data_IF_050012580359
#
_entry.id   IF_050012580359
#
_cell.length_a   1.000
_cell.length_b   1.000
_cell.length_c   1.000
_cell.angle_alpha   90.00
_cell.angle_beta   90.00
_cell.angle_gamma   90.00
#
_symmetry.space_group_name_H-M   'P 1'
#
loop_
_entity.id
_entity.type
_entity.pdbx_description
1 polymer ?
#
# COMPACT_ATOMS: atom_id res chain seq x y z
N UNK A 1 19.53 -9.52 5.21
CA UNK A 1 19.65 -8.42 4.75
C UNK A 1 20.88 -7.83 3.74
N UNK A 2 20.95 -8.59 2.35
CA UNK A 2 21.82 -8.72 1.75
C UNK A 2 21.70 -7.13 0.53
N UNK A 3 22.68 -6.06 0.68
CA UNK A 3 23.00 -4.95 -0.07
C UNK A 3 22.15 -4.43 -0.86
N UNK A 4 21.26 -3.38 -0.12
CA UNK A 4 20.80 -2.03 -0.31
C UNK A 4 21.74 -1.50 -1.68
N UNK A 5 21.65 -1.36 -3.21
CA UNK A 5 22.56 -0.64 -4.15
C UNK A 5 21.52 0.47 -4.14
N UNK A 6 22.49 1.87 -3.44
CA UNK A 6 21.66 3.61 -3.71
C UNK A 6 21.90 4.08 -5.08
N UNK A 7 21.10 3.90 -6.10
CA UNK A 7 21.44 4.86 -7.38
C UNK A 7 21.50 6.10 -7.26
N UNK A 8 22.48 6.63 -6.96
CA UNK A 8 22.78 8.08 -7.30
C UNK A 8 23.29 8.88 -8.45
N UNK A 9 21.69 9.26 -8.91
CA UNK A 9 21.25 10.14 -9.87
C UNK A 9 22.03 11.47 -10.01
N UNK A 10 22.95 12.36 -10.78
CA UNK A 10 23.09 13.52 -11.27
C UNK A 10 22.89 14.36 -11.50
N UNK A 11 22.17 15.01 -10.45
CA UNK A 11 21.08 16.22 -10.88
C UNK A 11 21.49 17.23 -9.50
N UNK A 12 22.31 18.63 -9.55
CA UNK A 12 23.26 19.44 -9.12
C UNK A 12 22.47 19.62 -7.75
N UNK A 13 22.86 18.74 -7.07
CA UNK A 13 22.32 18.87 -5.00
C UNK A 13 21.73 17.34 -5.15
N UNK A 14 22.29 16.89 -3.70
CA UNK A 14 22.40 15.86 -3.32
C UNK A 14 20.59 15.45 -2.47
N UNK A 15 20.06 14.92 -4.11
CA UNK A 15 18.50 14.12 -3.54
C UNK A 15 18.51 13.21 -3.04
N UNK A 16 18.07 12.54 -2.12
CA UNK A 16 17.71 11.19 -2.23
C UNK A 16 17.04 10.57 -3.11
N UNK A 17 17.03 9.55 -3.75
CA UNK A 17 16.00 9.02 -4.42
C UNK A 17 14.98 8.25 -3.82
N UNK A 18 14.10 7.43 -3.94
CA UNK A 18 13.56 6.39 -3.70
C UNK A 18 14.20 5.16 -3.81
N UNK A 19 14.69 4.27 -2.41
CA UNK A 19 15.39 2.75 -2.55
C UNK A 19 14.36 1.63 -3.13
N UNK A 20 14.46 1.61 -4.20
CA UNK A 20 14.13 -0.38 -4.52
C UNK A 20 14.93 -0.86 -4.14
N UNK A 21 14.46 -2.43 -3.99
CA UNK A 21 15.03 -3.51 -3.98
C UNK A 21 15.32 -3.80 -5.45
N UNK A 22 16.35 -4.58 -5.61
CA UNK A 22 16.62 -5.11 -6.95
C UNK A 22 16.17 -6.66 -6.76
N UNK A 23 15.22 -6.43 -8.16
CA UNK A 23 14.70 -8.27 -7.95
C UNK A 23 15.34 -8.88 -8.67
N UNK A 24 15.75 -9.98 -7.88
CA UNK A 24 16.44 -10.86 -8.95
C UNK A 24 15.92 -12.10 -9.10
N UNK A 25 15.94 -12.86 -9.91
CA UNK A 25 15.54 -13.89 -10.63
C UNK A 25 14.76 -13.70 -11.90
N UNK A 26 14.02 -14.72 -12.51
CA UNK A 26 13.79 -14.71 -13.74
C UNK A 26 11.88 -13.88 -13.59
N UNK A 27 11.90 -12.83 -14.62
CA UNK A 27 10.80 -12.18 -14.35
C UNK A 27 9.42 -12.88 -14.91
N UNK A 28 8.53 -12.84 -14.21
CA UNK A 28 7.14 -13.69 -15.04
C UNK A 28 6.24 -12.48 -15.33
N UNK A 29 6.77 -10.61 -15.03
CA UNK A 29 6.13 -9.66 -15.35
C UNK A 29 4.92 -9.53 -13.93
N UNK A 30 4.24 -8.35 -14.18
CA UNK A 30 2.95 -7.79 -13.68
C UNK A 30 1.86 -9.22 -13.23
N UNK A 31 0.72 -9.45 -12.44
CA UNK A 31 -0.14 -9.96 -12.68
C UNK A 31 -1.29 -9.26 -12.78
N UNK A 32 -2.53 -9.87 -12.92
CA UNK A 32 -3.89 -9.05 -12.87
C UNK A 32 -4.16 -9.76 -10.88
N UNK A 33 -4.80 -9.05 -10.54
CA UNK A 33 -5.51 -9.29 -9.63
C UNK A 33 -6.97 -10.25 -9.29
N UNK A 34 -7.13 -10.88 -10.54
CA UNK A 34 -8.27 -12.05 -10.82
C UNK A 34 -7.50 -12.60 -12.03
N UNK A 35 -8.25 -13.42 -12.06
CA UNK A 35 -7.87 -14.67 -12.81
C UNK A 35 -6.39 -15.78 -12.96
N UNK A 36 -6.17 -16.53 -13.59
CA UNK A 36 -4.60 -16.75 -13.36
C UNK A 36 -4.10 -16.66 -14.52
N UNK A 37 -2.70 -16.89 -14.97
CA UNK A 37 -1.75 -16.78 -15.75
C UNK A 37 -1.81 -17.33 -16.82
N UNK A 38 -2.16 -16.63 -17.98
CA UNK A 38 -2.62 -17.60 -19.07
C UNK A 38 -1.00 -18.57 -19.61
N UNK A 39 0.46 -18.13 -19.15
CA UNK A 39 1.59 -18.73 -19.50
C UNK A 39 1.89 -19.82 -18.69
N UNK A 40 1.18 -20.01 -17.50
CA UNK A 40 1.64 -20.81 -16.30
C UNK A 40 0.41 -21.74 -16.44
N UNK A 41 0.61 -22.70 -16.89
CA UNK A 41 -0.13 -23.93 -16.68
C UNK A 41 -0.22 -24.01 -15.18
N UNK A 42 0.75 -24.04 -14.04
CA UNK A 42 0.82 -23.93 -12.92
C UNK A 42 -0.23 -23.34 -12.07
N UNK A 43 -0.53 -21.88 -13.15
CA UNK A 43 -1.24 -21.34 -11.79
C UNK A 43 -2.69 -21.40 -12.28
N UNK A 44 -3.25 -22.59 -11.35
CA UNK A 44 -4.77 -23.31 -11.45
C UNK A 44 -5.43 -22.25 -10.71
N UNK A 45 -5.24 -21.63 -9.82
CA UNK A 45 -6.63 -20.95 -8.41
C UNK A 45 -6.05 -19.40 -9.27
N UNK A 46 -7.33 -18.73 -9.16
CA UNK A 46 -7.61 -17.69 -9.70
C UNK A 46 -7.07 -16.48 -8.25
N UNK A 47 -6.11 -15.93 -8.97
CA UNK A 47 -5.04 -14.99 -8.14
C UNK A 47 -6.10 -13.94 -6.97
N UNK A 48 -7.55 -13.93 -7.29
CA UNK A 48 -8.83 -13.06 -6.29
C UNK A 48 -8.73 -14.10 -5.20
N UNK A 49 -8.62 -15.58 -5.28
CA UNK A 49 -8.72 -16.54 -4.33
C UNK A 49 -7.58 -16.49 -2.94
N UNK A 50 -6.78 -15.89 -4.11
CA UNK A 50 -4.63 -16.22 -3.13
C UNK A 50 -5.09 -15.51 -1.92
N UNK A 51 -4.72 -16.15 -0.72
CA UNK A 51 -4.30 -15.38 0.66
C UNK A 51 -3.42 -14.40 0.72
N UNK A 52 -2.16 -14.52 0.19
CA UNK A 52 -1.22 -13.17 0.08
C UNK A 52 -1.89 -12.18 -0.17
N UNK A 53 -2.51 -12.04 -1.49
CA UNK A 53 -3.13 -11.25 -2.10
C UNK A 53 -3.96 -10.60 -1.76
N UNK A 54 -5.15 -11.29 -0.95
CA UNK A 54 -6.20 -10.46 -0.34
C UNK A 54 -6.07 -10.31 1.00
N UNK A 55 -5.05 -10.67 1.69
CA UNK A 55 -4.28 -10.46 3.10
C UNK A 55 -3.62 -8.93 2.99
N UNK A 56 -3.17 -8.47 1.76
CA UNK A 56 -2.58 -7.55 1.07
C UNK A 56 -3.16 -6.29 1.37
N UNK A 57 -4.29 -6.36 1.46
CA UNK A 57 -5.30 -5.33 1.91
C UNK A 57 -4.91 -4.97 3.28
N UNK A 58 -4.78 -5.56 4.40
CA UNK A 58 -4.88 -5.24 5.52
C UNK A 58 -3.17 -4.09 5.42
N UNK A 59 -1.71 -4.69 4.64
CA UNK A 59 -0.44 -4.41 4.50
C UNK A 59 -1.08 -3.05 3.97
N UNK A 60 -1.64 -2.55 3.14
CA UNK A 60 -2.09 -1.19 2.22
C UNK A 60 -2.97 -0.71 3.00
N UNK A 61 -3.73 -0.76 3.75
CA UNK A 61 -4.82 -0.18 4.71
C UNK A 61 -3.58 0.51 6.18
N UNK A 62 -2.58 -0.21 6.72
CA UNK A 62 -1.77 0.11 7.70
C UNK A 62 -0.86 1.00 7.00
N UNK A 63 -0.24 0.99 5.62
CA UNK A 63 0.53 2.03 5.21
C UNK A 63 -0.43 3.23 4.54
N UNK A 64 -1.47 3.39 4.59
CA UNK A 64 -2.19 3.78 3.43
C UNK A 64 -1.93 3.57 1.73
N UNK A 65 -1.63 2.75 1.55
CA UNK A 65 -1.06 2.62 0.45
C UNK A 65 -2.33 2.22 -0.67
N UNK A 66 -2.72 3.63 -1.25
CA UNK A 66 -4.03 3.46 -2.05
C UNK A 66 -3.99 2.99 -3.71
N UNK A 67 -2.90 2.98 -3.90
CA UNK A 67 -2.96 2.69 -4.96
C UNK A 67 -1.90 0.94 -5.77
N UNK A 68 -2.29 0.11 -4.91
CA UNK A 68 -2.21 -1.16 -4.87
C UNK A 68 -3.22 -2.01 -6.35
N UNK A 69 -2.90 -1.71 -7.34
CA UNK A 69 -3.21 -2.04 -8.99
C UNK A 69 -2.20 -3.05 -9.31
N UNK A 70 -3.60 -3.34 -10.52
CA UNK A 70 -2.47 -4.82 -11.26
C UNK A 70 -0.97 -4.49 -11.80
N UNK A 71 -0.87 -2.93 -12.20
CA UNK A 71 0.16 -1.99 -12.82
C UNK A 71 1.39 -1.88 -11.42
N UNK A 72 0.90 -2.29 -10.48
CA UNK A 72 2.04 -1.89 -9.23
C UNK A 72 2.32 -3.19 -8.55
N UNK A 73 2.79 -4.28 -9.36
CA UNK A 73 2.97 -5.63 -8.96
C UNK A 73 4.08 -5.96 -9.84
N UNK A 74 4.77 -7.43 -9.33
CA UNK A 74 5.69 -8.16 -10.16
C UNK A 74 5.71 -9.63 -9.59
N UNK A 75 5.64 -10.46 -10.42
CA UNK A 75 6.34 -11.55 -9.74
C UNK A 75 7.63 -11.94 -10.44
N UNK A 76 7.91 -13.11 -9.76
CA UNK A 76 9.09 -13.36 -10.20
C UNK A 76 9.44 -15.24 -9.46
N UNK A 77 10.02 -16.10 -10.32
CA UNK A 77 9.84 -17.39 -10.57
C UNK A 77 11.64 -16.91 -9.43
N UNK A 78 10.88 -18.39 -8.24
CA UNK A 78 12.39 -18.56 -7.42
C UNK A 78 12.31 -19.94 -7.46
N UNK A 79 13.55 -20.43 -8.04
CA UNK A 79 13.57 -21.81 -7.89
C UNK A 79 14.86 -22.67 -6.66
N UNK A 80 14.03 -23.79 -6.17
CA UNK A 80 14.24 -24.11 -5.29
C UNK A 80 14.98 -25.30 -5.30
N UNK A 81 15.28 -25.73 -6.53
CA UNK A 81 16.51 -27.24 -7.07
C UNK A 81 15.51 -27.99 -8.02
N UNK A 82 15.57 -29.22 -8.75
CA UNK A 82 15.58 -30.08 -9.46
C UNK A 82 13.87 -29.79 -10.23
N UNK A 83 14.34 -28.49 -10.35
CA UNK A 83 13.30 -27.76 -11.90
C UNK A 83 11.97 -27.46 -10.90
N UNK A 84 12.16 -27.73 -9.67
CA UNK A 84 11.02 -26.95 -8.42
C UNK A 84 11.10 -25.63 -8.16
N UNK A 85 10.29 -24.79 -7.84
CA UNK A 85 10.12 -23.23 -7.24
C UNK A 85 8.99 -23.15 -7.08
N UNK A 86 8.77 -21.69 -6.51
CA UNK A 86 7.51 -21.07 -6.61
C UNK A 86 7.45 -19.76 -6.67
N UNK A 87 6.12 -18.59 -6.97
CA UNK A 87 6.09 -17.87 -6.92
C UNK A 87 6.15 -16.67 -6.45
N UNK A 88 7.25 -15.59 -6.40
CA UNK A 88 7.19 -14.68 -5.07
C UNK A 88 6.67 -13.55 -5.90
N UNK A 89 5.92 -12.79 -4.95
CA UNK A 89 4.92 -11.56 -5.30
C UNK A 89 5.69 -10.35 -4.89
N UNK A 90 5.65 -9.13 -5.59
CA UNK A 90 5.85 -8.22 -5.13
C UNK A 90 5.12 -7.12 -5.29
N UNK A 91 5.23 -6.07 -4.50
CA UNK A 91 4.27 -4.37 -4.52
C UNK A 91 5.48 -3.66 -5.44
N UNK A 92 5.10 -3.05 -5.98
CA UNK A 92 5.95 -1.81 -6.78
C UNK A 92 5.36 -0.45 -6.13
N UNK A 93 6.30 0.24 -6.81
CA UNK A 93 5.76 1.64 -6.23
C UNK A 93 5.01 2.10 -5.07
N UNK A 94 5.70 2.11 -4.27
CA UNK A 94 5.21 2.07 -2.83
C UNK A 94 4.64 3.75 -2.34
N UNK A 95 5.17 4.44 -3.40
CA UNK A 95 5.31 5.90 -3.23
C UNK A 95 4.73 7.06 -2.94
N UNK A 96 2.94 6.57 -2.84
CA UNK A 96 1.86 6.90 -2.27
C UNK A 96 1.25 6.94 -1.22
N UNK A 97 2.07 6.05 -0.52
CA UNK A 97 2.07 5.44 1.02
C UNK A 97 2.52 6.62 1.80
N UNK A 98 1.34 6.43 3.34
CA UNK A 98 1.39 7.22 4.33
C UNK A 98 0.75 8.82 4.01
N UNK A 99 -0.13 8.37 3.18
CA UNK A 99 -1.09 9.89 1.95
C UNK A 99 -0.68 10.13 1.60
N UNK A 100 0.84 10.67 0.83
CA UNK A 100 1.68 11.03 -0.18
C UNK A 100 1.09 10.40 -1.35
N UNK A 101 0.36 12.06 -1.67
CA UNK A 101 -0.38 11.73 -2.97
C UNK A 101 -0.19 12.93 -4.07
N UNK A 102 0.17 13.11 -5.19
CA UNK A 102 0.32 13.81 -5.98
C UNK A 102 -0.49 15.12 -6.20
N UNK A 103 0.27 16.74 -6.06
CA UNK A 103 -0.84 17.59 -6.02
C UNK A 103 -2.25 18.17 -6.33
N UNK A 104 -2.65 16.97 -7.87
CA UNK A 104 -3.52 17.01 -8.42
C UNK A 104 -5.29 16.40 -7.67
N UNK A 105 -4.38 15.29 -6.77
CA UNK A 105 -4.72 14.05 -5.76
C UNK A 105 -5.58 14.45 -4.63
N UNK A 106 -5.02 16.27 -3.90
CA UNK A 106 -4.88 16.32 -2.31
C UNK A 106 -6.49 16.04 -1.78
N UNK A 107 -7.77 16.01 -3.05
CA UNK A 107 -8.92 15.82 -2.43
C UNK A 107 -9.22 14.37 -1.98
N UNK A 108 -7.98 13.48 -2.91
CA UNK A 108 -8.04 12.00 -2.71
C UNK A 108 -7.66 11.71 -1.33
N UNK A 109 -6.35 12.49 -0.93
CA UNK A 109 -5.65 12.02 0.34
C UNK A 109 -6.25 12.38 1.84
N UNK A 110 -7.27 13.26 1.39
CA UNK A 110 -8.15 13.61 2.58
C UNK A 110 -8.93 12.23 3.24
N UNK A 111 -9.28 11.57 2.06
CA UNK A 111 -10.62 10.45 2.26
C UNK A 111 -9.90 9.60 3.33
N UNK A 112 -8.39 9.44 3.42
CA UNK A 112 -7.92 8.70 4.40
C UNK A 112 -7.97 7.06 3.92
N UNK A 113 -7.96 7.22 2.82
CA UNK A 113 -8.32 5.57 2.75
C UNK A 113 -9.75 4.81 2.25
N UNK A 114 -10.69 5.85 2.82
CA UNK A 114 -11.99 5.77 2.66
C UNK A 114 -12.91 5.51 1.08
N UNK A 115 -12.31 5.73 0.12
CA UNK A 115 -12.89 5.69 -1.25
C UNK A 115 -12.54 5.53 -1.99
N UNK A 116 -12.80 4.98 -3.47
CA UNK A 116 -12.11 4.51 -4.39
C UNK A 116 -12.14 6.00 -5.06
N UNK A 117 -11.05 6.07 -6.30
CA UNK A 117 -10.67 7.21 -6.77
C UNK A 117 -12.26 7.64 -7.98
N UNK A 118 -12.57 6.51 -8.23
CA UNK A 118 -13.82 6.50 -9.22
C UNK A 118 -14.93 5.54 -7.83
N UNK A 119 -15.58 6.69 -6.98
CA UNK A 119 -16.85 6.25 -6.59
C UNK A 119 -17.80 6.13 -6.68
N UNK A 120 -18.67 5.53 -7.17
CA UNK A 120 -20.12 5.62 -7.99
C UNK A 120 -20.59 5.95 -6.71
N UNK A 121 -21.50 5.50 -6.03
CA UNK A 121 -22.60 5.43 -4.92
C UNK A 121 -21.71 6.78 -4.45
N UNK A 122 -20.33 7.02 -3.97
CA UNK A 122 -20.45 8.73 -3.93
C UNK A 122 -20.54 9.64 -4.67
N UNK A 123 -20.56 9.36 -6.39
CA UNK A 123 -21.18 10.36 -7.33
C UNK A 123 -22.42 10.34 -6.99
N UNK A 124 -23.24 9.35 -7.00
CA UNK A 124 -24.86 9.20 -6.88
C UNK A 124 -25.33 10.21 -6.27
N UNK A 125 -24.35 9.71 -4.57
CA UNK A 125 -25.21 10.68 -3.80
C UNK A 125 -24.79 11.66 -3.54
N UNK A 126 -23.97 12.33 -4.13
CA UNK A 126 -23.92 13.73 -3.60
C UNK A 126 -24.94 14.20 -5.12
N UNK A 127 -25.04 13.38 -6.22
CA UNK A 127 -26.06 14.21 -7.21
C UNK A 127 -27.52 14.16 -6.50
N UNK A 128 -28.06 13.14 -5.58
CA UNK A 128 -29.01 13.48 -5.20
C UNK A 128 -29.09 14.36 -4.13
N UNK A 129 -28.35 14.42 -3.19
CA UNK A 129 -27.74 15.73 -1.83
C UNK A 129 -27.34 16.89 -2.40
N UNK A 130 -27.45 16.56 -3.43
CA UNK A 130 -26.01 18.17 -4.18
C UNK A 130 -25.26 18.51 -3.41
N UNK A 131 -24.66 17.48 -2.82
CA UNK A 131 -23.31 17.56 -2.08
C UNK A 131 -23.31 17.72 -0.66
N UNK A 132 -24.45 18.05 -0.53
CA UNK A 132 -24.89 18.07 1.05
C UNK A 132 -24.81 16.76 2.17
N UNK A 133 -24.30 15.40 1.63
CA UNK A 133 -24.01 14.42 2.43
C UNK A 133 -22.69 14.72 3.12
N UNK A 134 -22.67 14.99 4.04
CA UNK A 134 -21.32 15.00 5.05
C UNK A 134 -21.42 13.37 5.51
N UNK A 135 -19.74 12.98 5.01
CA UNK A 135 -19.35 11.49 5.94
C UNK A 135 -17.93 11.81 6.28
N UNK A 136 -17.69 10.51 7.20
CA UNK A 136 -16.53 10.84 8.21
C UNK A 136 -15.40 11.60 8.08
N UNK A 137 -14.92 11.14 6.44
CA UNK A 137 -13.58 11.40 6.01
C UNK A 137 -13.66 12.67 5.29
N UNK A 138 -14.93 13.45 5.08
CA UNK A 138 -15.44 14.80 4.79
C UNK A 138 -13.88 15.66 5.02
N UNK A 139 -13.67 16.62 4.12
CA UNK A 139 -12.30 17.62 4.49
C UNK A 139 -12.76 18.54 5.22
N UNK A 140 -14.02 18.93 5.83
CA UNK A 140 -14.46 19.56 6.94
C UNK A 140 -14.22 18.96 8.41
N UNK A 141 -14.04 17.49 8.10
CA UNK A 141 -13.60 16.84 8.98
C UNK A 141 -12.21 16.16 9.34
N UNK A 142 -11.83 16.63 8.24
CA UNK A 142 -10.27 15.85 8.41
C UNK A 142 -9.15 16.67 9.37
N UNK A 143 -8.15 16.10 9.45
CA UNK A 143 -7.40 16.30 10.48
C UNK A 143 -6.48 17.18 9.44
N UNK A 144 -5.41 18.15 9.98
CA UNK A 144 -4.87 19.21 9.50
C UNK A 144 -3.35 18.36 8.58
N UNK A 145 -3.42 18.63 7.49
CA UNK A 145 -2.70 17.65 6.68
C UNK A 145 -1.06 17.97 6.94
N UNK A 146 -0.38 16.60 7.48
CA UNK A 146 1.26 16.59 7.32
C UNK A 146 2.11 17.12 6.11
N UNK A 147 2.86 18.19 6.85
CA UNK A 147 3.43 18.58 5.22
C UNK A 147 4.28 17.53 4.64
N UNK A 148 4.59 16.32 5.21
CA UNK A 148 5.47 15.72 3.70
C UNK A 148 4.26 14.17 3.80
N UNK A 149 3.79 13.64 4.74
CA UNK A 149 3.20 12.39 4.69
C UNK A 149 1.41 12.91 4.77
N UNK A 150 0.65 13.87 4.38
CA UNK A 150 -0.26 14.35 3.92
C UNK A 150 -1.23 13.63 5.01
N UNK A 151 -2.89 12.97 4.60
CA UNK A 151 -3.31 12.69 5.61
C UNK A 151 -2.76 11.03 5.91
N UNK A 152 -2.37 11.11 7.30
CA UNK A 152 -2.03 9.72 8.05
C UNK A 152 -1.89 9.73 9.18
N UNK A 153 -2.88 9.23 10.02
CA UNK A 153 -3.07 9.50 11.47
C UNK A 153 -3.59 8.09 12.31
N UNK A 154 -3.82 7.99 13.96
CA UNK A 154 -4.37 6.98 14.46
C UNK A 154 -5.72 7.23 14.55
N UNK A 155 -5.92 7.92 15.00
CA UNK A 155 -7.65 8.53 15.67
C UNK A 155 -8.58 8.26 14.63
N UNK A 156 -8.49 8.02 13.71
CA UNK A 156 -9.18 8.03 12.56
C UNK A 156 -9.27 6.41 11.38
N UNK A 157 -8.09 5.81 11.86
CA UNK A 157 -7.79 4.63 11.57
C UNK A 157 -8.75 3.64 11.41
N UNK A 158 -9.65 3.59 10.03
CA UNK A 158 -10.61 2.11 10.28
C UNK A 158 -9.97 1.73 8.88
N UNK A 159 -9.60 0.16 9.85
CA UNK A 159 -8.98 -0.94 8.88
C UNK A 159 -9.88 -1.31 8.06
N UNK A 160 -11.00 -1.48 8.70
CA UNK A 160 -12.21 -2.12 8.11
C UNK A 160 -12.98 -1.41 6.98
N UNK A 161 -13.04 0.22 6.99
CA UNK A 161 -13.45 0.64 6.52
C UNK A 161 -12.71 1.59 5.35
N UNK A 162 -11.30 0.91 5.51
CA UNK A 162 -10.39 1.70 4.24
C UNK A 162 -10.38 0.98 3.20
N UNK A 163 -9.97 1.77 2.20
CA UNK A 163 -10.49 1.33 0.50
C UNK A 163 -9.20 1.95 0.22
N UNK A 164 -9.34 0.83 -1.06
CA UNK A 164 -7.88 1.27 -1.80
C UNK A 164 -8.09 2.67 -2.97
N UNK A 165 -7.35 2.93 -3.65
CA UNK A 165 -7.75 3.94 -4.40
C UNK A 165 -8.60 3.55 -5.46
N UNK A 166 -8.55 2.20 -6.31
CA UNK A 166 -8.74 1.85 -7.07
C UNK A 166 -9.72 0.40 -6.59
N UNK A 167 -10.50 -0.12 -7.15
CA UNK A 167 -11.17 -1.62 -6.90
C UNK A 167 -10.25 -2.82 -7.39
N UNK A 168 -10.44 -3.09 -6.29
CA UNK A 168 -9.14 -4.71 -6.22
C UNK A 168 -10.28 -5.67 -5.88
N UNK A 169 -10.38 -6.76 -6.76
CA UNK A 169 -10.99 -7.59 -7.13
C UNK A 169 -10.63 -8.69 -5.38
N UNK A 170 -9.32 -8.82 -5.69
CA UNK A 170 -8.77 -9.80 -4.23
C UNK A 170 -9.54 -9.36 -2.93
N UNK A 171 -9.34 -7.70 -3.11
CA UNK A 171 -9.81 -7.08 -1.71
C UNK A 171 -10.70 -7.07 -1.32
N UNK A 172 -12.12 -7.22 -2.41
CA UNK A 172 -13.66 -7.74 -2.32
C UNK A 172 -13.66 -8.68 -1.65
N UNK A 173 -12.89 -9.91 -1.86
CA UNK A 173 -12.93 -10.71 -1.62
C UNK A 173 -12.77 -11.66 -0.34
N UNK A 174 -12.11 -10.49 0.78
CA UNK A 174 -10.55 -10.73 2.05
C UNK A 174 -12.17 -11.31 2.67
N UNK A 175 -11.68 -12.74 3.50
CA UNK A 175 -12.35 -13.01 4.72
C UNK A 175 -11.54 -12.22 5.69
N UNK A 176 -11.84 -12.61 7.29
CA UNK A 176 -11.77 -12.52 8.76
C UNK A 176 -9.91 -12.86 8.49
N UNK A 177 -10.39 -14.50 8.14
CA UNK A 177 -8.90 -14.80 7.93
C UNK A 177 -7.40 -14.57 7.32
N UNK A 178 -7.88 -14.32 6.09
CA UNK A 178 -7.05 -13.44 5.65
C UNK A 178 -6.58 -11.79 6.12
N UNK A 179 -7.18 -11.43 6.88
CA UNK A 179 -6.91 -9.94 7.66
C UNK A 179 -6.11 -10.70 8.71
N UNK A 180 -6.69 -11.68 9.15
CA UNK A 180 -5.65 -12.23 11.08
C UNK A 180 -4.52 -12.47 10.40
N UNK A 181 -4.60 -13.21 9.32
CA UNK A 181 -2.92 -13.88 9.00
C UNK A 181 -2.05 -12.87 8.59
N UNK A 182 -2.40 -11.76 7.87
CA UNK A 182 -1.55 -10.56 7.63
C UNK A 182 -1.54 -9.71 8.91
N UNK A 183 -2.51 -9.05 9.48
CA UNK A 183 -2.34 -8.84 10.86
C UNK A 183 -1.17 -9.40 12.03
N UNK A 184 -1.38 -10.95 12.15
CA UNK A 184 -0.24 -11.22 12.80
C UNK A 184 1.34 -11.26 12.09
N UNK A 185 1.59 -11.25 11.04
CA UNK A 185 2.62 -10.89 10.48
C UNK A 185 3.42 -9.46 10.55
N UNK A 186 2.18 -8.08 10.28
CA UNK A 186 2.77 -7.16 10.72
C UNK A 186 2.73 -6.75 12.23
N UNK A 187 1.93 -7.48 13.54
CA UNK A 187 2.41 -7.67 14.43
C UNK A 187 3.74 -7.75 15.03
N UNK A 188 4.74 -8.75 14.25
CA UNK A 188 5.96 -8.97 14.41
C UNK A 188 6.95 -7.91 14.56
N UNK A 189 6.55 -6.67 13.99
CA UNK A 189 7.34 -5.07 13.92
C UNK A 189 7.14 -4.69 14.95
N UNK A 190 8.05 -4.97 15.71
CA UNK A 190 7.97 -4.21 17.26
C UNK A 190 8.68 -2.79 17.31
N UNK A 191 8.49 -1.93 17.97
CA UNK A 191 8.40 -0.81 17.70
C UNK A 191 10.53 -0.80 17.19
N UNK A 192 11.17 -1.31 17.71
CA UNK A 192 12.87 -1.16 17.30
C UNK A 192 12.50 -1.72 15.57
N UNK A 193 12.04 -2.66 15.40
CA UNK A 193 12.41 -2.67 13.93
C UNK A 193 11.32 -1.63 13.19
N UNK A 194 10.01 -1.12 13.83
CA UNK A 194 9.37 0.05 13.02
C UNK A 194 10.83 1.26 13.31
N UNK A 195 11.27 1.41 14.32
CA UNK A 195 12.67 2.76 14.00
C UNK A 195 13.50 2.36 12.87
N UNK A 196 14.13 1.44 13.05
CA UNK A 196 14.70 0.76 11.89
C UNK A 196 14.87 1.01 10.60
N UNK A 197 13.31 0.50 10.10
CA UNK A 197 12.61 0.70 9.21
C UNK A 197 12.38 2.66 8.51
N UNK A 198 12.28 3.46 9.26
CA UNK A 198 11.91 4.58 9.30
C UNK A 198 13.27 5.13 9.15
N UNK A 199 14.23 4.68 10.14
CA UNK A 199 15.48 5.79 10.03
C UNK A 199 16.00 5.38 8.86
N UNK A 200 15.89 4.30 8.12
CA UNK A 200 16.53 4.06 6.90
C UNK A 200 15.84 5.24 5.90
N UNK A 201 14.40 5.57 5.95
CA UNK A 201 14.25 7.13 5.05
C UNK A 201 15.21 7.90 4.99
N UNK A 202 15.89 8.66 6.17
CA UNK A 202 16.77 9.60 6.24
C UNK A 202 16.00 10.66 6.04
N UNK A 203 14.80 11.01 6.72
CA UNK A 203 14.00 12.09 6.86
C UNK A 203 14.84 13.49 7.23
N UNK A 204 14.99 14.38 6.67
CA UNK A 204 15.83 15.78 6.85
C UNK A 204 15.43 16.45 7.93
N UNK A 205 14.37 15.87 9.27
CA UNK A 205 14.18 16.49 10.42
C UNK A 205 13.79 15.10 11.44
N UNK A 206 14.07 14.99 12.39
CA UNK A 206 14.06 14.10 13.56
C UNK A 206 12.32 13.66 13.85
N UNK A 207 11.71 15.14 13.66
CA UNK A 207 10.27 15.17 13.66
C UNK A 207 9.14 14.37 12.72
N UNK A 208 9.89 14.25 11.58
CA UNK A 208 9.38 13.50 10.40
C UNK A 208 9.17 12.08 10.78
N UNK A 209 10.64 11.56 11.51
CA UNK A 209 10.91 10.13 11.78
C UNK A 209 10.04 9.78 12.70
N UNK A 210 9.89 10.64 13.87
CA UNK A 210 9.18 10.41 15.06
C UNK A 210 7.65 10.29 14.69
N UNK A 211 7.32 11.28 13.68
CA UNK A 211 5.55 11.26 13.30
C UNK A 211 5.31 9.96 12.88
N UNK A 212 6.27 9.65 12.28
CA UNK A 212 6.11 8.34 10.92
C UNK A 212 5.88 6.99 12.09
N UNK A 213 7.19 6.78 12.95
CA UNK A 213 7.25 5.99 13.94
C UNK A 213 5.78 5.71 14.56
N UNK A 214 5.62 7.00 15.36
CA UNK A 214 4.46 7.16 16.12
C UNK A 214 3.00 6.87 15.75
N UNK A 215 2.62 7.06 14.75
CA UNK A 215 1.51 6.42 13.51
C UNK A 215 1.70 5.12 12.82
N UNK A 216 2.74 4.62 12.67
CA UNK A 216 3.03 3.26 12.11
C UNK A 216 2.35 2.12 13.74
N UNK A 217 3.62 2.63 14.61
CA UNK A 217 2.75 1.82 15.89
C UNK A 217 1.81 1.88 16.35
N UNK A 218 0.82 3.06 16.27
CA UNK A 218 -0.60 2.80 16.53
C UNK A 218 -1.27 2.72 15.68
N UNK A 219 -1.35 2.53 14.44
CA UNK A 219 -2.22 1.85 13.50
C UNK A 219 -1.64 0.29 13.30
N UNK A 220 -0.93 -0.53 14.21
CA UNK A 220 -0.42 -1.84 14.33
C UNK A 220 -1.28 -2.57 14.79
#
# INVERSE_FOLDING_TARGET
FRGHRVFRGRFGGRRLGPINEFIEGPLLGGRSNSGTRDADLNDVIDHRDRREIRGQYVLSAWLNHVDARDANNMDVWVETGDGLGYVQHYVLDAGDSFGIIWPASHAMSRRLGQSHYLDIEHVVGDLFTFGLLERGWDPSVAPARHPIFGYYEVERFDPDGWRNGYQNPAYQRRTERDSAWMARIIARFGLPQIRAVVSAGRFSRPEYSEFLVRVLAGRR
#
